data_IF_432430057861
#
_entry.id   IF_432430057861
#
_cell.length_a   1.000
_cell.length_b   1.000
_cell.length_c   1.000
_cell.angle_alpha   90.00
_cell.angle_beta   90.00
_cell.angle_gamma   90.00
#
_symmetry.space_group_name_H-M   'P 1'
#
loop_
_entity.id
_entity.type
_entity.pdbx_description
1 polymer ?
#
# COMPACT_ATOMS: atom_id res chain seq x y z
N UNK A 1 -0.88 -4.63 -3.28
CA UNK A 1 -2.51 -4.80 -4.23
C UNK A 1 -2.60 -4.03 -3.70
N UNK A 2 -3.07 -2.75 -4.58
CA UNK A 2 -4.10 -1.94 -4.49
C UNK A 2 -5.35 -2.56 -4.43
N UNK A 3 -6.39 -1.52 -3.36
CA UNK A 3 -8.10 -2.31 -3.34
C UNK A 3 -8.93 -2.22 -4.28
N UNK A 4 -9.33 -2.98 -5.05
CA UNK A 4 -10.30 -2.84 -5.75
C UNK A 4 -11.67 -2.39 -5.33
N UNK A 5 -12.28 -2.18 -6.48
CA UNK A 5 -14.33 -1.45 -5.81
C UNK A 5 -14.97 -2.52 -5.29
N UNK A 6 -14.57 -3.79 -4.88
CA UNK A 6 -15.38 -4.44 -3.71
C UNK A 6 -14.85 -4.91 -3.07
N UNK A 7 -15.35 -4.50 -1.92
CA UNK A 7 -15.46 -4.64 0.02
C UNK A 7 -14.62 -5.60 0.21
N UNK A 8 -13.10 -4.76 0.35
CA UNK A 8 -11.94 -5.65 0.88
C UNK A 8 -11.99 -5.30 2.50
N UNK A 9 -11.93 -5.90 3.29
CA UNK A 9 -11.28 -5.99 5.05
C UNK A 9 -10.04 -6.01 4.67
N UNK A 10 -9.08 -5.50 5.17
CA UNK A 10 -7.72 -5.21 5.82
C UNK A 10 -7.64 -5.56 7.38
N UNK A 11 -7.05 -6.43 7.94
CA UNK A 11 -6.11 -6.43 9.19
C UNK A 11 -4.72 -5.98 9.60
N UNK A 12 -4.58 -4.64 9.88
CA UNK A 12 -3.80 -3.98 10.09
C UNK A 12 -3.09 -4.45 11.62
N UNK A 13 -1.98 -5.45 11.44
CA UNK A 13 -1.06 -5.71 13.22
C UNK A 13 0.31 -4.95 12.82
N UNK A 14 0.46 -4.51 14.21
CA UNK A 14 1.62 -3.73 14.22
C UNK A 14 2.76 -4.48 15.27
N UNK A 15 3.61 -4.89 15.21
CA UNK A 15 4.46 -6.06 15.98
C UNK A 15 5.75 -5.20 16.12
N UNK A 16 7.05 -5.18 16.84
CA UNK A 16 8.22 -4.90 17.03
C UNK A 16 8.93 -5.25 15.85
N UNK A 17 9.38 -3.92 15.22
CA UNK A 17 10.07 -4.03 13.62
C UNK A 17 9.04 -4.50 12.37
N UNK A 18 8.06 -4.74 12.94
CA UNK A 18 7.50 -5.01 11.47
C UNK A 18 6.09 -4.42 11.82
N UNK A 19 5.14 -4.30 10.21
CA UNK A 19 3.67 -4.11 10.57
C UNK A 19 3.21 -5.19 9.06
N UNK A 20 2.10 -5.78 9.51
CA UNK A 20 1.84 -6.77 8.82
C UNK A 20 0.05 -5.78 8.15
N UNK A 21 0.11 -5.93 6.88
CA UNK A 21 -1.53 -6.42 6.30
C UNK A 21 -2.07 -7.19 5.68
N UNK A 22 -2.92 -8.24 6.51
CA UNK A 22 -3.47 -9.18 5.69
C UNK A 22 -4.71 -8.68 5.34
N UNK A 23 -5.36 -9.39 3.85
CA UNK A 23 -6.45 -8.86 3.15
C UNK A 23 -7.29 -10.05 3.17
N UNK A 24 -8.45 -9.70 3.35
CA UNK A 24 -9.47 -10.92 3.55
C UNK A 24 -10.05 -11.46 2.49
N UNK A 25 -9.47 -10.87 0.90
CA UNK A 25 -10.04 -11.61 -0.08
C UNK A 25 -8.66 -11.41 -0.76
N UNK A 26 -8.50 -13.12 -1.11
CA UNK A 26 -6.91 -13.90 -1.46
C UNK A 26 -6.20 -14.25 -0.01
N UNK A 27 -6.24 -14.34 0.71
CA UNK A 27 -5.51 -14.46 1.83
C UNK A 27 -4.13 -13.56 1.95
N UNK A 28 -3.87 -12.75 1.06
CA UNK A 28 -2.61 -12.54 0.82
C UNK A 28 -1.93 -11.34 2.53
N UNK A 29 -1.08 -11.60 2.85
CA UNK A 29 -0.16 -10.84 4.10
C UNK A 29 0.81 -10.24 3.49
N UNK A 30 0.95 -8.85 3.72
CA UNK A 30 2.14 -8.22 3.57
C UNK A 30 2.83 -8.07 4.83
N UNK A 31 4.40 -8.20 4.60
CA UNK A 31 4.97 -7.87 6.23
C UNK A 31 5.70 -6.89 5.50
N UNK A 32 5.74 -5.69 6.38
CA UNK A 32 6.40 -4.24 6.08
C UNK A 32 7.87 -4.64 7.02
N UNK A 33 8.80 -4.46 6.69
CA UNK A 33 10.07 -4.57 7.81
C UNK A 33 10.31 -2.70 7.82
N UNK A 34 10.49 -2.24 9.63
CA UNK A 34 10.28 -0.98 9.80
C UNK A 34 11.99 -0.60 10.24
N UNK A 35 13.18 -1.35 10.26
CA UNK A 35 14.43 -1.34 10.47
C UNK A 35 15.28 -0.41 9.41
N UNK A 36 14.55 0.37 8.40
CA UNK A 36 15.16 0.98 7.71
C UNK A 36 16.69 0.25 6.80
N UNK A 37 16.33 -0.71 6.68
CA UNK A 37 17.26 -1.35 5.34
C UNK A 37 16.69 -1.07 4.42
N UNK A 38 17.44 -1.24 3.22
CA UNK A 38 17.41 -0.68 1.96
C UNK A 38 16.40 -2.21 1.28
N UNK A 39 15.70 -1.56 0.19
CA UNK A 39 15.36 -1.95 -0.73
C UNK A 39 16.50 -3.21 -1.08
N UNK A 40 15.52 -4.65 -1.48
CA UNK A 40 16.64 -5.72 -2.06
C UNK A 40 16.69 -5.34 -3.74
N UNK A 41 17.86 -6.29 -4.03
CA UNK A 41 18.35 -6.32 -5.43
C UNK A 41 17.00 -6.26 -6.20
N UNK A 42 17.19 -5.37 -7.39
CA UNK A 42 16.11 -5.16 -8.45
C UNK A 42 16.08 -6.93 -9.58
N UNK A 43 16.77 -7.85 -8.67
CA UNK A 43 16.47 -9.17 -9.89
C UNK A 43 15.99 -10.33 -8.33
N UNK A 44 15.62 -9.50 -7.17
CA UNK A 44 14.71 -10.21 -5.93
C UNK A 44 13.23 -9.23 -5.99
N UNK A 45 12.74 -10.30 -7.02
CA UNK A 45 11.11 -9.94 -7.33
C UNK A 45 10.12 -10.67 -6.49
N UNK A 46 8.77 -9.88 -5.83
CA UNK A 46 8.14 -10.51 -5.23
C UNK A 46 6.34 -10.15 -6.19
N UNK A 47 5.44 -11.44 -5.68
CA UNK A 47 4.11 -10.76 -6.02
C UNK A 47 3.42 -9.67 -5.47
N UNK A 48 3.89 -9.32 -4.49
CA UNK A 48 3.46 -7.98 -3.96
C UNK A 48 4.10 -6.57 -4.10
N UNK A 49 5.60 -6.98 -4.35
CA UNK A 49 6.80 -6.67 -4.43
C UNK A 49 7.75 -6.36 -2.76
N UNK A 50 8.85 -5.79 -3.03
CA UNK A 50 9.59 -5.17 -1.87
C UNK A 50 9.22 -4.36 -1.34
N UNK A 51 8.74 -4.24 0.18
CA UNK A 51 7.99 -3.12 1.08
C UNK A 51 8.83 -2.96 1.85
N UNK A 52 9.58 -1.27 2.41
CA UNK A 52 9.59 -0.65 3.19
C UNK A 52 8.96 0.48 3.84
N UNK A 53 9.03 0.09 4.99
CA UNK A 53 8.24 1.35 5.90
C UNK A 53 8.80 2.35 6.88
N UNK A 54 8.52 3.09 6.90
CA UNK A 54 8.76 3.96 8.19
C UNK A 54 7.75 4.97 8.51
N UNK A 55 7.93 5.27 10.46
CA UNK A 55 6.66 5.89 10.48
C UNK A 55 7.34 8.07 10.09
N UNK A 56 6.16 8.97 9.96
CA UNK A 56 6.46 9.87 10.22
C UNK A 56 5.32 10.98 10.86
N UNK A 57 5.39 11.21 12.42
CA UNK A 57 4.66 11.30 13.13
C UNK A 57 3.46 9.99 13.09
N UNK A 58 2.29 10.04 13.26
CA UNK A 58 1.46 8.70 13.93
C UNK A 58 1.34 8.41 12.41
N UNK A 59 1.60 8.97 10.83
CA UNK A 59 1.67 8.14 9.40
C UNK A 59 2.73 7.30 9.20
N UNK A 60 2.21 5.78 8.99
CA UNK A 60 2.47 5.21 8.39
C UNK A 60 3.16 4.86 6.93
N UNK A 61 4.07 5.39 6.38
CA UNK A 61 4.90 5.31 4.86
C UNK A 61 5.54 4.01 4.69
N UNK A 62 4.68 3.97 3.84
CA UNK A 62 5.38 2.38 2.81
C UNK A 62 5.73 2.76 1.58
N UNK A 63 7.25 2.30 1.12
CA UNK A 63 7.44 2.18 -0.17
C UNK A 63 8.00 0.64 -0.89
N UNK A 64 6.96 0.38 -2.06
CA UNK A 64 6.95 -0.74 -2.38
C UNK A 64 7.54 -0.78 -4.18
N UNK A 65 9.00 -1.69 -4.37
CA UNK A 65 9.10 -2.13 -5.53
C UNK A 65 9.47 -3.29 -6.07
N UNK A 66 10.45 -3.60 -6.51
CA UNK A 66 10.32 -5.00 -7.35
C UNK A 66 9.05 -5.62 -7.49
N UNK A 67 8.41 -5.22 -8.00
CA UNK A 67 7.35 -6.27 -8.79
C UNK A 67 7.30 -7.43 -9.76
N UNK A 68 7.08 -8.58 -9.66
CA UNK A 68 7.02 -8.81 -10.58
C UNK A 68 5.97 -8.90 -12.29
N UNK A 69 6.42 -9.19 -13.09
CA UNK A 69 5.77 -8.86 -14.28
C UNK A 69 4.18 -8.62 -14.30
N UNK A 70 3.74 -9.63 -13.58
CA UNK A 70 2.13 -10.54 -13.72
C UNK A 70 2.01 -9.38 -12.52
N UNK A 71 2.16 -8.63 -11.81
CA UNK A 71 1.40 -8.07 -10.64
C UNK A 71 1.39 -6.73 -10.75
N UNK A 72 1.98 -6.24 -12.32
CA UNK A 72 2.10 -4.82 -11.81
C UNK A 72 0.78 -3.88 -11.84
N UNK A 73 0.64 -3.15 -11.60
CA UNK A 73 -0.56 -2.08 -11.45
C UNK A 73 -1.10 -1.25 -13.13
N UNK A 74 -2.22 -2.10 -13.54
CA UNK A 74 -2.06 -1.15 -14.83
C UNK A 74 -1.42 -0.79 -15.71
N UNK A 75 -1.09 -1.89 -16.05
CA UNK A 75 -0.02 -1.34 -17.43
C UNK A 75 1.26 -1.42 -16.85
N UNK A 76 1.82 -0.66 -16.25
CA UNK A 76 3.02 -0.24 -15.27
C UNK A 76 4.26 -1.18 -15.76
N UNK A 77 4.96 -0.50 -16.42
CA UNK A 77 6.74 -1.22 -16.21
C UNK A 77 6.75 -1.86 -14.78
N UNK A 78 6.58 -2.79 -14.46
CA UNK A 78 7.41 -3.71 -12.94
C UNK A 78 8.68 -3.54 -12.64
N UNK A 79 9.58 -2.81 -13.71
CA UNK A 79 10.67 -2.49 -12.98
C UNK A 79 10.90 -0.67 -12.89
N UNK A 80 10.15 0.02 -13.54
CA UNK A 80 9.98 1.30 -12.86
C UNK A 80 8.77 1.69 -12.02
N UNK A 81 8.08 1.02 -11.97
CA UNK A 81 7.01 0.81 -10.95
C UNK A 81 7.19 1.39 -9.30
N UNK A 82 7.00 2.12 -8.58
CA UNK A 82 7.08 2.84 -6.92
C UNK A 82 5.71 3.05 -7.08
N UNK A 83 5.64 2.79 -6.01
CA UNK A 83 4.65 3.00 -4.58
C UNK A 83 5.17 3.56 -3.66
N UNK A 84 4.22 4.53 -3.42
CA UNK A 84 4.43 5.28 -2.03
C UNK A 84 2.98 5.28 -1.41
N UNK A 85 2.89 4.30 -0.70
CA UNK A 85 1.83 4.53 0.34
C UNK A 85 1.56 5.45 1.83
N UNK A 86 0.61 5.79 2.44
CA UNK A 86 0.42 6.70 3.18
C UNK A 86 -0.73 6.15 4.19
N UNK A 87 -0.70 6.00 5.00
CA UNK A 87 -1.65 5.31 5.91
C UNK A 87 -1.87 5.65 7.52
N UNK A 88 -2.35 7.21 7.55
CA UNK A 88 -3.11 8.43 8.59
C UNK A 88 -4.35 8.23 9.31
N UNK A 89 -3.70 7.89 10.43
CA UNK A 89 -4.79 7.88 11.54
C UNK A 89 -5.77 9.22 11.77
N UNK A 90 -6.83 9.40 11.71
CA UNK A 90 -7.88 10.32 11.47
C UNK A 90 -8.27 10.60 13.11
N UNK A 91 -8.65 11.65 13.96
CA UNK A 91 -9.42 12.10 14.82
C UNK A 91 -10.43 11.35 14.72
N UNK A 92 -11.54 11.05 13.79
CA UNK A 92 -12.84 10.55 14.08
C UNK A 92 -12.73 8.89 14.08
N UNK A 93 -11.23 8.06 14.10
CA UNK A 93 -11.36 7.04 14.13
C UNK A 93 -11.05 6.01 13.15
N UNK A 94 -11.25 7.53 11.70
CA UNK A 94 -10.99 6.54 10.42
C UNK A 94 -9.43 6.67 10.24
N UNK A 95 -8.99 5.65 9.49
CA UNK A 95 -7.85 5.62 8.69
C UNK A 95 -7.80 6.05 7.39
N UNK A 96 -7.41 7.52 7.00
CA UNK A 96 -7.10 7.45 5.42
C UNK A 96 -5.71 6.61 5.02
N UNK A 97 -6.01 6.38 3.71
CA UNK A 97 -5.09 5.51 3.10
C UNK A 97 -4.87 6.33 1.72
N UNK A 98 -3.48 6.97 1.46
CA UNK A 98 -3.51 7.44 0.21
C UNK A 98 -2.20 6.57 -0.85
N UNK A 99 -2.45 6.45 -2.12
CA UNK A 99 -1.15 5.80 -2.53
C UNK A 99 -0.72 6.53 -3.97
N UNK A 100 0.30 7.18 -3.90
CA UNK A 100 1.33 7.62 -4.82
C UNK A 100 1.97 6.64 -5.82
N UNK A 101 1.13 6.36 -6.85
CA UNK A 101 2.09 5.42 -8.10
C UNK A 101 3.03 6.03 -8.99
N UNK A 102 3.98 5.46 -9.17
CA UNK A 102 5.17 6.27 -9.93
C UNK A 102 5.83 5.42 -10.81
N UNK A 103 5.54 5.65 -11.97
CA UNK A 103 6.27 4.98 -13.28
C UNK A 103 6.38 6.06 -14.30
N UNK A 104 7.54 6.53 -14.62
CA UNK A 104 7.61 7.45 -15.94
C UNK A 104 7.98 7.22 -17.11
N UNK A 105 7.73 5.76 -16.95
CA UNK A 105 7.81 5.19 -18.61
C UNK A 105 6.88 4.72 -18.98
N UNK A 106 4.98 4.58 -18.19
CA UNK A 106 4.08 4.50 -18.35
C UNK A 106 3.69 5.63 -18.33
N UNK A 107 3.66 6.92 -17.59
CA UNK A 107 2.56 7.79 -17.03
C UNK A 107 3.48 9.47 -17.41
N UNK A 108 3.30 10.25 -17.57
CA UNK A 108 3.98 11.72 -17.90
C UNK A 108 3.81 12.55 -16.51
N UNK A 109 2.55 12.08 -15.60
CA UNK A 109 2.31 12.33 -13.86
C UNK A 109 2.15 11.45 -12.99
N UNK A 110 2.79 11.57 -12.34
CA UNK A 110 2.13 10.67 -10.67
C UNK A 110 1.06 10.38 -10.71
N UNK A 111 0.48 9.62 -10.79
CA UNK A 111 -0.76 8.97 -10.18
C UNK A 111 -1.24 9.32 -8.28
N UNK A 112 -2.21 9.27 -8.10
CA UNK A 112 -2.31 9.35 -6.89
C UNK A 112 -3.82 9.30 -6.98
N UNK A 113 -4.10 8.24 -5.87
CA UNK A 113 -5.25 7.64 -5.00
C UNK A 113 -5.46 7.86 -3.76
N UNK A 114 -6.58 8.28 -3.55
CA UNK A 114 -6.93 8.31 -2.01
C UNK A 114 -8.06 7.33 -1.36
N UNK A 115 -8.12 6.80 -0.59
CA UNK A 115 -9.13 5.82 0.40
C UNK A 115 -9.22 6.16 1.76
N UNK A 116 -10.74 6.14 2.12
CA UNK A 116 -10.88 6.36 3.79
C UNK A 116 -11.26 5.00 4.52
N UNK A 117 -11.31 4.35 5.19
CA UNK A 117 -11.68 3.57 5.70
C UNK A 117 -12.08 3.55 7.32
N UNK A 118 -12.85 2.68 7.76
CA UNK A 118 -13.95 3.14 9.59
C UNK A 118 -12.99 1.81 10.22
N UNK A 119 -12.25 1.99 11.01
CA UNK A 119 -12.09 0.70 12.21
C UNK A 119 -13.24 0.35 12.24
N UNK A 120 -13.14 -0.57 12.53
CA UNK A 120 -14.08 -2.23 12.93
C UNK A 120 -13.40 -2.06 13.96
N UNK A 121 -13.49 -2.34 15.40
CA UNK A 121 -12.61 -2.66 16.53
C UNK A 121 -13.03 -4.07 16.57
N UNK A 122 -11.61 -4.59 16.86
CA UNK A 122 -11.42 -6.88 17.19
C UNK A 122 -10.44 -6.20 17.75
N UNK A 123 -10.31 -6.69 18.98
CA UNK A 123 -9.40 -6.64 19.45
C UNK A 123 -7.94 -6.33 19.44
N UNK A 124 -7.66 -5.23 19.28
CA UNK A 124 -6.61 -4.25 18.85
C UNK A 124 -6.09 -4.28 17.55
N UNK A 125 -6.16 -4.95 16.89
CA UNK A 125 -6.30 -5.30 15.55
C UNK A 125 -7.24 -4.06 13.99
N UNK A 126 -6.88 -3.15 13.50
CA UNK A 126 -7.73 -2.51 12.67
C UNK A 126 -7.90 -3.39 11.58
N UNK A 127 -9.30 -3.31 11.68
CA UNK A 127 -10.53 -3.68 10.31
C UNK A 127 -10.79 -2.67 9.23
N UNK A 128 -10.82 -3.06 8.31
CA UNK A 128 -10.97 -1.97 7.28
C UNK A 128 -11.92 -2.20 6.60
N UNK A 129 -13.01 -1.09 6.08
CA UNK A 129 -13.86 -1.32 4.74
C UNK A 129 -13.28 -0.05 3.71
N UNK A 130 -13.22 0.33 2.72
CA UNK A 130 -12.93 0.64 1.98
C UNK A 130 -14.44 1.69 1.56
N UNK A 131 -14.54 2.91 1.42
CA UNK A 131 -15.68 3.66 1.66
C UNK A 131 -15.55 4.65 0.49
N UNK A 132 -14.40 5.04 -0.06
CA UNK A 132 -14.88 6.15 -1.81
C UNK A 132 -13.19 5.62 -1.99
N UNK A 133 -13.22 5.92 -3.22
CA UNK A 133 -11.65 6.07 -4.43
C UNK A 133 -11.59 7.35 -5.15
N UNK A 134 -10.81 8.33 -5.30
CA UNK A 134 -10.80 9.45 -5.96
C UNK A 134 -9.35 9.60 -6.52
N UNK A 135 -9.48 9.13 -8.17
CA UNK A 135 -8.76 9.36 -8.82
C UNK A 135 -8.26 10.56 -9.70
N UNK A 136 -7.14 10.43 -10.09
CA UNK A 136 -6.85 11.64 -11.11
C UNK A 136 -5.06 10.68 -11.78
N UNK A 137 -5.99 10.21 -12.80
CA UNK A 137 -5.44 9.45 -14.31
C UNK A 137 -5.08 10.78 -15.40
N UNK A 138 -3.89 10.98 -15.52
CA UNK A 138 -3.60 11.03 -16.64
C UNK A 138 -2.50 10.38 -17.37
N UNK A 139 -2.81 9.53 -18.54
CA UNK A 139 -2.21 8.74 -19.69
C UNK A 139 -1.55 9.50 -20.49
N UNK A 140 -0.49 8.86 -21.29
CA UNK A 140 -0.20 9.68 -22.22
C UNK A 140 -1.03 9.52 -23.51
#
# INVERSE_FOLDING_TARGET
MIPGRSGNSYEIVQAPGYVAIRYERMNDVRVIPLDGRPHANIRVRAHLGDERGRFQGDTLIVETTNFRDQSAYRDANPDRLRLVERFTPQPDGMLEWSVTVDDPSTWTRRGRSRWSSRQIPKNGSWSMRAMRETELWRTR
#
